data_IF_302036272670
#
_entry.id   IF_302036272670
#
_cell.length_a   1.000
_cell.length_b   1.000
_cell.length_c   1.000
_cell.angle_alpha   90.00
_cell.angle_beta   90.00
_cell.angle_gamma   90.00
#
_symmetry.space_group_name_H-M   'P 1'
#
loop_
_entity.id
_entity.type
_entity.pdbx_description
1 polymer ?
#
# COMPACT_ATOMS: atom_id res chain seq x y z
N UNK A 1 -19.90 -3.34 27.01
CA UNK A 1 -19.59 -2.82 25.86
C UNK A 1 -18.98 -4.16 24.70
N UNK A 2 -18.98 -3.78 23.77
CA UNK A 2 -18.00 -4.79 22.76
C UNK A 2 -16.41 -3.90 22.93
N UNK A 3 -15.67 -4.39 23.07
CA UNK A 3 -14.21 -3.69 22.72
C UNK A 3 -14.18 -3.77 21.29
N UNK A 4 -13.21 -3.06 20.40
CA UNK A 4 -13.20 -3.47 18.98
C UNK A 4 -12.04 -3.91 18.79
N UNK A 5 -11.98 -4.59 17.42
CA UNK A 5 -10.77 -5.56 16.86
C UNK A 5 -9.32 -4.84 17.32
N UNK A 6 -9.29 -3.37 17.02
CA UNK A 6 -7.86 -3.07 17.58
C UNK A 6 -7.88 -2.88 18.84
N UNK A 7 -8.43 -2.80 20.05
CA UNK A 7 -8.29 -2.73 20.97
C UNK A 7 -8.22 -3.81 21.62
N UNK A 8 -8.32 -5.34 21.05
CA UNK A 8 -8.31 -7.17 21.35
C UNK A 8 -7.12 -7.33 20.57
N UNK A 9 -6.56 -6.48 19.95
CA UNK A 9 -5.19 -6.89 19.14
C UNK A 9 -4.35 -6.13 20.20
N UNK A 10 -4.41 -5.17 20.90
CA UNK A 10 -3.56 -4.02 21.44
C UNK A 10 -3.29 -5.01 23.13
N UNK A 11 -4.60 -5.10 23.65
CA UNK A 11 -4.89 -6.51 25.01
C UNK A 11 -4.02 -7.74 24.70
N UNK A 12 -4.03 -8.00 23.38
CA UNK A 12 -3.32 -9.58 23.07
C UNK A 12 -1.62 -9.37 23.21
N UNK A 13 -1.64 -8.75 22.61
CA UNK A 13 0.18 -7.73 22.83
C UNK A 13 0.85 -7.29 24.10
N UNK A 14 -0.40 -6.78 24.78
CA UNK A 14 0.46 -6.19 26.35
C UNK A 14 0.17 -7.32 27.14
N UNK A 15 -0.50 -8.52 26.93
CA UNK A 15 -0.46 -9.58 27.41
C UNK A 15 1.35 -10.62 27.93
N UNK A 16 1.64 -10.16 26.47
CA UNK A 16 3.11 -10.93 26.61
C UNK A 16 3.82 -10.40 27.15
N UNK A 17 5.31 -11.31 27.39
CA UNK A 17 5.98 -10.73 27.88
C UNK A 17 6.97 -9.62 27.14
N UNK A 18 7.36 -8.36 28.24
CA UNK A 18 8.24 -7.95 27.15
C UNK A 18 9.00 -7.83 26.24
N UNK A 19 10.03 -8.59 26.37
CA UNK A 19 11.03 -8.64 25.23
C UNK A 19 10.19 -9.35 23.93
N UNK A 20 9.08 -10.16 24.06
CA UNK A 20 8.18 -10.64 23.21
C UNK A 20 7.49 -9.77 22.23
N UNK A 21 7.21 -8.64 23.23
CA UNK A 21 6.31 -7.12 22.22
C UNK A 21 6.95 -6.93 21.56
N UNK A 22 8.71 -6.42 22.15
CA UNK A 22 9.36 -5.96 21.40
C UNK A 22 10.12 -6.83 19.88
N UNK A 23 10.04 -7.92 20.20
CA UNK A 23 9.90 -8.79 18.99
C UNK A 23 8.80 -8.59 17.83
N UNK A 24 7.89 -8.47 18.24
CA UNK A 24 6.41 -8.58 17.53
C UNK A 24 6.10 -7.07 16.95
N UNK A 25 6.62 -5.73 17.33
CA UNK A 25 7.00 -4.90 17.06
C UNK A 25 7.79 -4.77 16.00
N UNK A 26 9.09 -5.40 16.05
CA UNK A 26 10.07 -5.24 15.05
C UNK A 26 9.70 -6.40 13.90
N UNK A 27 8.49 -7.88 13.99
CA UNK A 27 8.27 -8.27 12.66
C UNK A 27 7.63 -7.43 12.34
N UNK A 28 6.20 -6.96 12.60
CA UNK A 28 5.20 -5.93 11.94
C UNK A 28 5.66 -4.95 11.44
N UNK A 29 6.54 -4.23 12.19
CA UNK A 29 7.26 -3.00 11.28
C UNK A 29 7.98 -3.72 10.35
N UNK A 30 8.40 -4.50 10.03
CA UNK A 30 9.09 -4.90 9.02
C UNK A 30 8.36 -5.97 7.73
N UNK A 31 7.06 -6.43 8.23
CA UNK A 31 5.68 -6.71 7.41
C UNK A 31 5.41 -5.69 6.65
N UNK A 32 5.04 -4.30 7.44
CA UNK A 32 4.51 -3.49 7.23
C UNK A 32 5.10 -2.53 5.87
N UNK A 33 6.23 -2.63 6.28
CA UNK A 33 7.72 -1.41 5.37
C UNK A 33 7.33 -2.83 4.21
N UNK A 34 7.46 -3.87 3.84
CA UNK A 34 7.62 -4.82 2.78
C UNK A 34 5.90 -4.76 2.41
N UNK A 35 5.01 -4.81 2.66
CA UNK A 35 3.63 -4.74 1.98
C UNK A 35 3.54 -3.07 1.74
N UNK A 36 4.50 -2.29 1.94
CA UNK A 36 4.04 -1.39 1.37
C UNK A 36 4.38 -1.05 0.25
N UNK A 37 6.35 -1.83 0.11
CA UNK A 37 6.97 -1.74 -0.57
C UNK A 37 6.28 -2.99 -2.26
N UNK A 38 5.39 -3.68 -1.42
CA UNK A 38 5.19 -4.57 -2.69
C UNK A 38 3.83 -3.97 -3.32
N UNK A 39 2.94 -2.81 -2.73
CA UNK A 39 1.90 -2.58 -3.11
C UNK A 39 2.81 -1.17 -3.54
N UNK A 40 3.64 -0.43 -3.77
CA UNK A 40 4.09 0.38 -4.76
C UNK A 40 5.12 -0.73 -5.77
N UNK A 41 5.35 -1.42 -6.00
CA UNK A 41 6.02 -2.17 -6.57
C UNK A 41 4.72 -3.03 -7.69
N UNK A 42 3.50 -2.77 -7.13
CA UNK A 42 1.95 -3.45 -8.29
C UNK A 42 1.97 -1.90 -8.68
N UNK A 43 1.65 -0.69 -8.62
CA UNK A 43 1.48 0.21 -9.08
C UNK A 43 2.23 0.90 -9.98
N UNK A 44 3.90 0.63 -9.89
CA UNK A 44 4.91 0.70 -10.81
C UNK A 44 4.96 -0.68 -11.84
N UNK A 45 5.08 -1.83 -11.34
CA UNK A 45 4.34 -3.01 -13.10
C UNK A 45 3.30 -2.54 -13.27
N UNK A 46 2.05 -1.88 -13.18
CA UNK A 46 1.19 -1.54 -13.92
C UNK A 46 1.53 -0.37 -14.60
N UNK A 47 2.27 0.74 -14.65
CA UNK A 47 2.63 1.61 -14.85
C UNK A 47 3.58 1.29 -15.84
N UNK A 48 4.61 0.56 -15.78
CA UNK A 48 5.80 0.10 -16.12
C UNK A 48 5.21 -1.26 -17.54
N UNK A 49 4.04 -1.66 -17.31
CA UNK A 49 3.40 -2.75 -18.34
C UNK A 49 2.73 -2.09 -19.23
N UNK A 50 1.96 -1.03 -18.88
CA UNK A 50 0.81 -0.09 -19.73
C UNK A 50 2.15 0.35 -20.67
N UNK A 51 3.97 0.64 -19.90
CA UNK A 51 4.70 1.57 -20.72
C UNK A 51 4.97 0.19 -22.08
N UNK A 52 5.28 -0.78 -21.50
CA UNK A 52 5.85 -1.92 -22.17
C UNK A 52 4.90 -1.99 -23.28
N UNK A 53 3.70 -2.47 -23.30
CA UNK A 53 2.81 -2.62 -23.95
C UNK A 53 2.10 -1.59 -25.26
N UNK A 54 2.69 -0.30 -24.62
CA UNK A 54 2.30 0.92 -25.88
C UNK A 54 1.59 1.69 -25.70
N UNK A 55 0.83 1.48 -24.47
CA UNK A 55 -0.80 1.89 -24.47
C UNK A 55 -0.50 2.91 -23.24
N UNK A 56 0.45 4.07 -23.50
CA UNK A 56 1.10 5.09 -23.18
C UNK A 56 0.71 6.14 -24.67
N UNK A 57 0.15 7.33 -24.22
CA UNK A 57 -0.35 8.27 -25.05
C UNK A 57 1.05 10.04 -24.65
N UNK A 58 1.57 10.10 -25.29
CA UNK A 58 2.34 11.31 -25.05
C UNK A 58 1.57 12.63 -25.82
N UNK A 59 1.44 13.27 -25.03
CA UNK A 59 0.72 14.31 -25.88
C UNK A 59 0.91 15.73 -24.94
N UNK A 60 0.07 16.83 -25.54
CA UNK A 60 0.05 18.17 -24.95
C UNK A 60 -0.41 17.56 -23.60
N UNK A 61 -0.81 18.92 -22.63
CA UNK A 61 -1.77 18.75 -21.39
C UNK A 61 -3.48 19.19 -22.49
N UNK A 62 -2.97 20.31 -23.29
CA UNK A 62 -4.28 20.91 -24.43
C UNK A 62 -4.75 19.47 -24.98
N UNK A 63 -4.03 18.78 -25.73
CA UNK A 63 -4.55 17.44 -26.37
C UNK A 63 -5.15 16.47 -25.52
N UNK A 64 -5.09 16.46 -23.68
CA UNK A 64 -5.61 15.44 -22.75
C UNK A 64 -6.68 15.95 -22.75
N UNK A 65 -7.16 17.47 -22.71
CA UNK A 65 -8.06 17.76 -22.10
C UNK A 65 -9.04 18.13 -23.39
N UNK A 66 -9.00 18.14 -24.43
CA UNK A 66 -9.37 17.96 -25.75
C UNK A 66 -10.28 16.92 -25.83
N UNK A 67 -9.53 15.50 -25.41
CA UNK A 67 -9.90 14.20 -25.08
C UNK A 67 -11.19 13.72 -24.31
N UNK A 68 -11.01 14.27 -23.44
CA UNK A 68 -11.64 14.26 -21.72
C UNK A 68 -13.22 15.05 -22.34
N UNK A 69 -13.16 16.09 -22.65
CA UNK A 69 -14.61 16.87 -23.52
C UNK A 69 -15.46 15.96 -24.73
N UNK A 70 -14.59 15.41 -24.57
CA UNK A 70 -15.42 14.15 -26.12
C UNK A 70 -15.75 12.90 -25.61
N UNK A 71 -15.99 12.71 -23.96
CA UNK A 71 -16.84 11.81 -23.15
C UNK A 71 -17.66 12.14 -22.59
#
# INVERSE_FOLDING_TARGET
MKTSALQQAIESVESLPIEDQEILLDILQKRLLERRRTNLYQEVREIKQEFAEGNVKFGSVDQFLAELDQL
#
